data_IF_687815266854
#
_entry.id   IF_687815266854
#
_cell.length_a   1.000
_cell.length_b   1.000
_cell.length_c   1.000
_cell.angle_alpha   90.00
_cell.angle_beta   90.00
_cell.angle_gamma   90.00
#
_symmetry.space_group_name_H-M   'P 1'
#
loop_
_entity.id
_entity.type
_entity.pdbx_description
1 polymer ?
#
# COMPACT_ATOMS: atom_id res chain seq x y z
N UNK A 1 18.06 5.71 22.17
CA UNK A 1 16.91 5.85 22.01
C UNK A 1 16.42 7.21 23.12
N UNK A 2 15.81 8.02 21.83
CA UNK A 2 15.31 9.29 22.45
C UNK A 2 13.63 9.16 22.63
N UNK A 3 13.24 8.74 23.70
CA UNK A 3 11.66 8.44 24.18
C UNK A 3 11.31 9.62 24.36
N UNK A 4 10.77 10.47 23.76
CA UNK A 4 9.16 11.12 24.04
C UNK A 4 8.12 10.73 24.83
N UNK A 5 8.23 11.25 26.15
CA UNK A 5 7.31 10.70 27.14
C UNK A 5 6.00 11.60 26.50
N UNK A 6 5.35 11.03 25.41
CA UNK A 6 4.39 11.75 25.21
C UNK A 6 3.85 11.67 23.77
N UNK A 7 4.59 11.04 22.93
CA UNK A 7 4.73 10.40 21.50
C UNK A 7 3.11 9.82 21.67
N UNK A 8 2.24 10.01 20.36
CA UNK A 8 1.23 8.91 19.67
C UNK A 8 1.53 8.49 18.86
N UNK A 9 1.19 7.01 18.80
CA UNK A 9 1.04 6.33 17.62
C UNK A 9 0.45 6.43 16.97
N UNK A 10 -0.24 6.97 15.47
CA UNK A 10 -1.02 7.30 14.48
C UNK A 10 -0.93 6.02 13.11
N UNK A 11 -1.54 4.88 13.37
CA UNK A 11 -1.97 4.47 11.92
C UNK A 11 -2.69 5.18 10.95
N UNK A 12 -1.53 5.30 9.75
CA UNK A 12 -2.73 6.10 8.55
C UNK A 12 -2.42 4.93 7.49
N UNK A 13 -3.84 4.87 6.71
CA UNK A 13 -4.25 3.55 5.84
C UNK A 13 -4.26 4.57 4.17
N UNK A 14 -3.62 4.33 3.40
CA UNK A 14 -4.07 4.93 2.29
C UNK A 14 -3.70 3.58 1.02
N UNK A 15 -4.99 4.04 0.11
CA UNK A 15 -4.64 3.61 -1.00
C UNK A 15 -3.74 4.29 -2.06
N UNK A 16 -2.81 3.58 -2.56
CA UNK A 16 -1.60 3.58 -3.60
C UNK A 16 -2.52 3.72 -5.14
N UNK A 17 -2.35 4.76 -5.98
CA UNK A 17 -3.00 4.61 -7.18
C UNK A 17 -2.52 5.00 -7.96
N UNK A 18 -2.99 4.19 -9.28
CA UNK A 18 -1.48 4.20 -10.85
C UNK A 18 -2.62 4.42 -11.66
N UNK A 19 -2.17 5.04 -12.47
CA UNK A 19 -2.89 5.00 -13.72
C UNK A 19 -1.70 4.19 -14.94
N UNK A 20 -2.76 3.26 -15.24
CA UNK A 20 -2.56 2.06 -15.99
C UNK A 20 -3.01 1.80 -17.22
N UNK A 21 -2.05 1.98 -18.72
CA UNK A 21 -2.25 1.29 -19.72
C UNK A 21 -2.45 0.44 -20.92
N UNK A 22 -3.38 0.02 -21.37
CA UNK A 22 -3.27 -1.27 -22.02
C UNK A 22 -3.15 -0.92 -23.64
N UNK A 23 -2.61 -1.18 -24.97
CA UNK A 23 -2.86 -1.33 -26.02
C UNK A 23 -3.19 -2.38 -26.56
N UNK A 24 -4.07 -2.80 -26.83
CA UNK A 24 -4.82 -4.40 -27.31
C UNK A 24 -5.64 -4.08 -28.78
N UNK A 25 -4.85 -5.15 -29.55
CA UNK A 25 -5.09 -5.15 -30.96
C UNK A 25 -6.69 -6.06 -30.61
N UNK A 26 -7.47 -5.84 -31.93
CA UNK A 26 -8.69 -6.46 -31.66
C UNK A 26 -9.22 -6.47 -33.27
N UNK A 27 -10.03 -7.59 -33.71
CA UNK A 27 -10.62 -7.16 -34.07
C UNK A 27 -11.55 -6.33 -35.17
N UNK A 28 -11.35 -5.78 -36.13
CA UNK A 28 -11.91 -4.64 -36.99
C UNK A 28 -13.24 -4.11 -36.71
N UNK A 29 -14.43 -5.07 -36.81
CA UNK A 29 -15.35 -4.87 -36.36
C UNK A 29 -16.27 -5.48 -34.78
N UNK A 30 -15.06 -5.92 -34.12
CA UNK A 30 -15.49 -5.47 -32.11
C UNK A 30 -14.40 -5.17 -31.52
N UNK A 31 -13.76 -3.55 -31.94
CA UNK A 31 -12.61 -3.20 -30.94
C UNK A 31 -13.00 -3.02 -29.38
N UNK A 32 -14.35 -3.08 -29.18
CA UNK A 32 -14.70 -3.33 -27.96
C UNK A 32 -14.12 -4.46 -27.09
N UNK A 33 -13.47 -5.45 -27.81
CA UNK A 33 -13.19 -6.89 -26.87
C UNK A 33 -12.16 -6.43 -26.21
N UNK A 34 -10.94 -5.33 -26.42
CA UNK A 34 -10.45 -4.60 -25.90
C UNK A 34 -10.58 -4.50 -24.42
N UNK A 35 -12.11 -4.05 -24.05
CA UNK A 35 -12.40 -3.86 -22.60
C UNK A 35 -12.59 -5.28 -21.96
N UNK A 36 -13.41 -5.99 -22.20
CA UNK A 36 -13.19 -7.13 -21.58
C UNK A 36 -11.79 -7.99 -21.66
N UNK A 37 -10.78 -8.46 -22.45
CA UNK A 37 -9.56 -8.54 -22.30
C UNK A 37 -8.95 -8.08 -21.34
N UNK A 38 -9.09 -6.75 -20.94
CA UNK A 38 -8.62 -5.87 -19.80
C UNK A 38 -9.65 -6.17 -18.70
N UNK A 39 -10.65 -6.11 -18.40
CA UNK A 39 -11.28 -6.56 -17.29
C UNK A 39 -11.09 -7.91 -16.83
N UNK A 40 -11.14 -8.54 -18.01
CA UNK A 40 -10.67 -10.27 -17.21
C UNK A 40 -8.93 -10.54 -16.90
N UNK A 41 -8.19 -9.68 -17.39
CA UNK A 41 -6.96 -9.73 -17.15
C UNK A 41 -6.24 -10.97 -17.79
N UNK A 42 -6.63 -10.80 -18.91
CA UNK A 42 -6.31 -11.73 -20.47
C UNK A 42 -5.10 -10.90 -21.24
N UNK A 43 -4.96 -9.73 -20.36
CA UNK A 43 -3.36 -8.77 -21.12
C UNK A 43 -2.46 -8.87 -20.15
N UNK A 44 -1.67 -9.55 -20.34
CA UNK A 44 -0.39 -9.60 -19.33
C UNK A 44 0.52 -8.67 -19.02
N UNK A 45 0.56 -7.66 -20.14
CA UNK A 45 1.64 -6.76 -19.73
C UNK A 45 0.88 -5.50 -19.89
N UNK A 46 0.97 -4.37 -19.01
CA UNK A 46 0.67 -2.95 -18.91
C UNK A 46 1.79 -2.87 -20.47
N UNK A 47 1.17 -1.31 -21.07
CA UNK A 47 1.92 -0.80 -21.71
C UNK A 47 2.41 0.26 -21.20
N UNK A 48 1.83 0.81 -19.96
CA UNK A 48 2.23 1.91 -19.06
C UNK A 48 2.32 1.91 -18.07
N UNK A 49 2.75 2.53 -16.92
CA UNK A 49 1.90 3.34 -15.46
C UNK A 49 2.53 4.15 -15.37
N UNK A 50 1.74 4.86 -14.31
CA UNK A 50 1.82 6.15 -13.67
C UNK A 50 1.65 6.23 -12.30
N UNK A 51 2.14 6.09 -11.10
CA UNK A 51 1.79 6.95 -9.87
C UNK A 51 1.46 7.93 -9.46
N UNK A 52 0.09 7.87 -8.92
CA UNK A 52 -0.91 8.74 -8.84
C UNK A 52 -0.77 9.58 -7.46
N UNK A 53 -0.06 8.61 -6.74
CA UNK A 53 0.25 9.27 -5.06
C UNK A 53 -1.12 8.37 -4.48
N UNK A 54 -1.10 9.09 -3.12
CA UNK A 54 -1.40 8.02 -2.15
C UNK A 54 -3.32 8.79 -1.96
N UNK A 55 -4.07 8.29 -1.89
CA UNK A 55 -4.86 8.79 -0.92
C UNK A 55 -5.17 8.15 0.35
N UNK A 56 -5.40 8.78 1.45
CA UNK A 56 -5.98 8.71 2.95
C UNK A 56 -7.01 8.29 3.10
N UNK A 57 -7.34 7.20 3.29
CA UNK A 57 -8.78 6.39 3.59
C UNK A 57 -8.98 6.42 5.32
N UNK A 58 -8.29 6.09 6.17
CA UNK A 58 -8.51 6.52 7.12
C UNK A 58 -7.34 7.00 8.43
N UNK A 59 -7.34 6.86 9.34
CA UNK A 59 -6.72 7.28 10.32
C UNK A 59 -7.16 7.19 11.83
N UNK A 60 -6.03 6.37 12.69
CA UNK A 60 -6.35 6.64 14.07
C UNK A 60 -5.24 6.34 14.92
N UNK A 61 -5.77 6.25 16.33
CA UNK A 61 -4.27 6.28 17.21
C UNK A 61 -4.80 4.90 17.72
N UNK A 62 -3.13 4.39 18.26
CA UNK A 62 -3.27 3.01 18.11
C UNK A 62 -2.07 2.87 19.28
N UNK A 63 -1.82 1.74 20.04
CA UNK A 63 -1.30 1.11 21.09
C UNK A 63 0.18 0.69 20.18
N UNK A 64 1.59 0.49 21.16
CA UNK A 64 2.21 -0.32 21.02
C UNK A 64 1.85 -1.94 20.64
N UNK A 65 1.30 -2.42 21.35
CA UNK A 65 0.79 -3.75 21.77
C UNK A 65 -0.48 -3.95 20.52
N UNK A 66 -0.99 -2.82 19.73
CA UNK A 66 -2.12 -2.93 18.79
C UNK A 66 -0.75 -3.08 17.37
N UNK A 67 -0.12 -1.93 17.32
CA UNK A 67 0.94 -1.83 16.44
C UNK A 67 1.87 -3.14 16.10
N UNK A 68 2.49 -3.70 17.52
CA UNK A 68 2.76 -5.36 17.18
C UNK A 68 1.64 -6.16 16.54
N UNK A 69 1.13 -6.20 17.09
CA UNK A 69 -0.53 -7.17 16.19
C UNK A 69 -0.41 -7.10 15.07
N UNK A 70 -0.91 -5.94 14.53
CA UNK A 70 -1.15 -5.53 13.47
C UNK A 70 0.25 -6.03 12.33
N UNK A 71 1.04 -5.88 12.98
CA UNK A 71 2.45 -5.97 12.19
C UNK A 71 2.38 -7.44 11.73
N UNK A 72 2.32 -8.24 12.99
CA UNK A 72 2.46 -9.80 12.82
C UNK A 72 1.49 -10.59 12.03
N UNK A 73 0.05 -9.39 12.34
CA UNK A 73 -1.01 -10.16 11.28
C UNK A 73 -1.06 -10.38 9.84
N UNK A 74 -0.21 -8.95 9.46
CA UNK A 74 -0.29 -8.09 8.05
C UNK A 74 1.03 -9.01 7.43
N UNK A 75 2.06 -9.02 7.91
CA UNK A 75 3.69 -8.74 7.75
C UNK A 75 4.08 -10.44 8.20
N UNK A 76 3.68 -11.44 7.83
CA UNK A 76 3.75 -12.57 8.32
C UNK A 76 5.29 -13.08 7.62
N UNK A 77 5.67 -12.55 6.61
CA UNK A 77 7.00 -12.60 6.16
C UNK A 77 8.35 -12.28 6.88
N UNK A 78 7.80 -11.38 7.90
CA UNK A 78 8.35 -10.81 8.90
C UNK A 78 8.56 -11.27 10.65
N UNK A 79 7.72 -12.67 10.35
CA UNK A 79 7.83 -13.70 11.48
C UNK A 79 8.89 -13.84 12.34
N UNK A 80 10.02 -13.75 11.65
CA UNK A 80 10.98 -13.60 12.08
C UNK A 80 12.04 -12.65 12.98
N UNK A 81 11.28 -11.31 13.06
CA UNK A 81 11.80 -10.18 13.86
C UNK A 81 11.31 -10.06 14.94
N UNK A 82 12.34 -9.33 15.75
CA UNK A 82 11.89 -9.21 16.70
C UNK A 82 11.52 -7.80 17.08
N UNK A 83 10.71 -7.26 18.91
CA UNK A 83 10.31 -6.21 18.61
C UNK A 83 10.60 -5.43 18.19
N UNK A 84 12.27 -4.98 18.51
CA UNK A 84 12.85 -3.67 18.48
C UNK A 84 13.43 -3.45 16.96
N UNK A 85 13.20 -4.22 16.05
CA UNK A 85 13.34 -4.70 14.03
C UNK A 85 11.83 -4.34 14.08
N UNK A 86 10.63 -4.63 14.58
CA UNK A 86 9.65 -3.99 13.73
C UNK A 86 8.98 -2.47 14.39
N UNK A 87 9.42 -2.59 15.35
CA UNK A 87 9.52 -0.84 15.86
C UNK A 87 10.66 0.03 14.86
N UNK A 88 11.31 -0.15 13.87
CA UNK A 88 12.23 0.44 12.86
C UNK A 88 10.86 1.49 11.94
N UNK A 89 10.09 0.57 11.49
CA UNK A 89 9.04 0.51 10.90
C UNK A 89 8.33 2.03 11.31
N UNK A 90 8.41 2.53 12.41
CA UNK A 90 6.99 3.27 13.18
C UNK A 90 8.68 4.66 12.45
N UNK A 91 8.01 5.80 11.92
CA UNK A 91 8.37 6.96 11.32
C UNK A 91 8.19 7.87 12.58
N UNK A 92 9.22 8.75 13.08
CA UNK A 92 9.19 9.00 14.30
C UNK A 92 9.43 10.75 13.48
N UNK A 93 8.10 11.86 13.62
CA UNK A 93 8.24 13.08 13.31
C UNK A 93 8.98 14.09 14.25
N UNK A 94 9.57 14.81 14.27
CA UNK A 94 10.40 16.31 14.61
C UNK A 94 9.43 17.33 14.78
N UNK A 95 9.07 17.83 15.93
CA UNK A 95 8.18 18.90 15.74
C UNK A 95 9.13 19.70 15.50
N UNK A 96 9.12 20.89 14.57
CA UNK A 96 9.68 22.19 14.37
C UNK A 96 9.83 22.90 15.64
#
# INVERSE_FOLDING_TARGET
MKGFKMAKLVLVECLSQFRVRYVVETPDDHPEFALDSVALGEVPDEFSQLHLGETIVSHREVSLDEFTKLFDEDNGYCASWTPDMKQRCIHVVDPE
#
